data_IF_767514752065
#
_entry.id   IF_767514752065
#
_cell.length_a   1.000
_cell.length_b   1.000
_cell.length_c   1.000
_cell.angle_alpha   90.00
_cell.angle_beta   90.00
_cell.angle_gamma   90.00
#
_symmetry.space_group_name_H-M   'P 1'
#
loop_
_entity.id
_entity.type
_entity.pdbx_description
1 polymer ?
#
# COMPACT_ATOMS: atom_id res chain seq x y z
N UNK A 1 -9.40 -7.89 19.49
CA UNK A 1 -8.73 -9.39 18.95
C UNK A 1 -7.30 -9.03 18.06
N UNK A 2 -5.87 -9.94 18.61
CA UNK A 2 -4.40 -9.45 17.87
C UNK A 2 -4.15 -10.86 17.51
N UNK A 3 -3.90 -10.80 16.04
CA UNK A 3 -3.70 -11.90 15.34
C UNK A 3 -2.11 -11.81 14.92
N UNK A 4 -0.90 -12.95 15.19
CA UNK A 4 0.45 -12.76 14.58
C UNK A 4 0.41 -12.89 13.33
N UNK A 5 1.18 -12.40 12.68
CA UNK A 5 1.68 -12.28 11.52
C UNK A 5 2.95 -13.01 11.66
N UNK A 6 3.43 -13.96 11.04
CA UNK A 6 4.97 -14.80 10.84
C UNK A 6 5.67 -13.30 10.06
N UNK A 7 7.26 -13.88 10.10
CA UNK A 7 8.17 -13.77 8.58
C UNK A 7 8.26 -14.48 8.01
N UNK A 8 8.12 -14.40 6.71
CA UNK A 8 8.61 -15.06 5.49
C UNK A 8 10.02 -15.65 5.75
N UNK A 9 10.81 -14.49 5.93
CA UNK A 9 12.41 -15.48 6.18
C UNK A 9 12.81 -14.68 7.59
N UNK A 10 13.78 -15.56 7.71
CA UNK A 10 14.74 -15.43 9.24
C UNK A 10 15.43 -14.34 8.94
N UNK A 11 15.15 -13.23 9.97
CA UNK A 11 15.13 -12.21 9.95
C UNK A 11 14.65 -10.78 9.07
N UNK A 12 14.30 -11.75 8.17
CA UNK A 12 13.22 -10.90 7.01
C UNK A 12 14.43 -10.27 5.75
N UNK A 13 15.42 -11.50 5.68
CA UNK A 13 16.64 -11.01 4.68
C UNK A 13 16.32 -11.17 3.57
N UNK A 14 15.56 -12.15 3.20
CA UNK A 14 14.95 -12.43 2.27
C UNK A 14 15.71 -13.56 1.41
N UNK A 15 16.31 -14.56 2.30
CA UNK A 15 16.76 -15.93 1.91
C UNK A 15 16.89 -16.89 2.09
N UNK A 16 16.49 -17.56 3.83
CA UNK A 16 15.64 -18.43 4.07
C UNK A 16 14.63 -18.39 4.32
N UNK A 17 14.15 -19.43 4.36
CA UNK A 17 12.28 -19.18 4.87
C UNK A 17 12.27 -19.74 6.97
N UNK A 18 12.01 -19.10 7.45
CA UNK A 18 11.39 -19.20 8.67
C UNK A 18 10.62 -20.96 8.88
N UNK A 19 10.48 -21.54 9.64
CA UNK A 19 10.07 -22.42 10.03
C UNK A 19 8.28 -22.53 10.80
N UNK A 20 7.67 -22.10 9.20
CA UNK A 20 6.29 -21.50 8.63
C UNK A 20 4.79 -22.61 9.66
N UNK A 21 5.60 -23.99 9.75
CA UNK A 21 5.05 -24.85 10.39
C UNK A 21 4.91 -24.32 11.97
N UNK A 22 5.80 -24.50 12.44
CA UNK A 22 5.74 -24.08 13.82
C UNK A 22 5.07 -23.05 14.23
N UNK A 23 5.47 -21.52 13.71
CA UNK A 23 4.95 -21.03 13.79
C UNK A 23 3.26 -20.13 13.60
N UNK A 24 2.78 -21.16 12.39
CA UNK A 24 1.06 -21.84 12.42
C UNK A 24 0.84 -22.00 13.80
N UNK A 25 1.95 -23.32 14.19
CA UNK A 25 1.09 -23.97 15.19
C UNK A 25 1.01 -23.15 16.66
N UNK A 26 1.83 -21.95 16.47
CA UNK A 26 1.85 -20.90 17.71
C UNK A 26 0.99 -19.96 17.50
N UNK A 27 0.10 -20.02 16.22
CA UNK A 27 -0.77 -19.25 16.49
C UNK A 27 -0.76 -18.14 15.30
N UNK A 28 0.16 -18.16 14.12
CA UNK A 28 0.25 -17.14 13.33
C UNK A 28 -0.46 -17.42 12.28
N UNK A 29 -1.43 -16.63 11.80
CA UNK A 29 -2.41 -16.77 10.75
C UNK A 29 -2.26 -16.51 9.32
N UNK A 30 -0.56 -15.51 9.16
CA UNK A 30 -0.49 -15.38 8.02
C UNK A 30 0.93 -15.06 7.68
N UNK A 31 1.84 -15.16 6.84
CA UNK A 31 3.22 -14.37 6.72
C UNK A 31 3.67 -13.62 6.39
N UNK A 32 4.51 -12.77 6.34
CA UNK A 32 5.01 -11.04 5.73
C UNK A 32 6.43 -11.07 6.44
N UNK A 33 7.40 -10.48 5.12
CA UNK A 33 8.41 -9.84 5.10
C UNK A 33 8.35 -7.98 5.15
N UNK A 34 6.96 -7.56 5.91
CA UNK A 34 6.33 -6.22 5.37
C UNK A 34 7.37 -4.90 5.24
N UNK A 35 8.18 -4.25 4.37
CA UNK A 35 8.88 -3.20 4.86
C UNK A 35 10.25 -3.76 4.38
N UNK A 36 10.40 -4.99 3.96
CA UNK A 36 11.85 -5.72 3.20
C UNK A 36 11.32 -6.80 2.46
N UNK A 37 10.98 -6.44 1.36
CA UNK A 37 10.38 -7.18 0.27
C UNK A 37 11.09 -8.47 -0.18
N UNK A 38 10.94 -10.18 -0.35
CA UNK A 38 11.29 -11.07 -0.90
C UNK A 38 11.66 -10.69 -1.92
N UNK A 39 12.62 -10.02 -2.66
CA UNK A 39 13.09 -10.02 -3.80
C UNK A 39 13.47 -11.38 -4.71
N UNK A 40 13.93 -12.32 -3.77
CA UNK A 40 14.39 -13.25 -4.58
C UNK A 40 12.57 -14.20 -5.14
N UNK A 41 12.65 -14.36 -6.36
CA UNK A 41 11.60 -14.87 -6.55
C UNK A 41 11.20 -17.02 -6.89
N UNK A 42 12.66 -17.39 -6.60
CA UNK A 42 12.85 -18.96 -5.40
C UNK A 42 12.40 -18.81 -4.50
N UNK A 43 12.42 -17.73 -3.33
CA UNK A 43 12.46 -17.73 -2.08
C UNK A 43 10.76 -17.60 -1.82
N UNK A 44 10.47 -16.82 -2.72
CA UNK A 44 8.87 -16.37 -2.63
C UNK A 44 7.95 -17.20 -3.09
N UNK A 45 8.47 -18.25 -4.17
CA UNK A 45 8.00 -19.21 -4.72
C UNK A 45 7.48 -20.47 -3.80
N UNK A 46 9.00 -20.59 -2.96
CA UNK A 46 9.11 -21.77 -2.04
C UNK A 46 7.99 -21.38 -0.85
N UNK A 47 8.07 -20.04 -0.09
CA UNK A 47 7.12 -19.18 0.78
C UNK A 47 5.59 -19.72 0.33
N UNK A 48 5.50 -19.69 -0.73
CA UNK A 48 4.23 -19.56 -1.24
C UNK A 48 3.72 -21.28 -1.34
N UNK A 49 4.51 -22.09 -1.79
CA UNK A 49 3.97 -23.24 -1.72
C UNK A 49 3.90 -24.13 -0.60
N UNK A 50 5.06 -23.68 0.59
CA UNK A 50 4.25 -24.17 1.96
C UNK A 50 3.53 -23.18 2.70
N UNK A 51 3.49 -22.15 2.54
CA UNK A 51 1.81 -21.63 2.93
C UNK A 51 1.29 -21.94 2.30
N UNK A 52 0.77 -22.93 1.25
CA UNK A 52 -0.58 -23.39 0.50
C UNK A 52 -0.41 -24.92 1.25
N UNK A 53 0.03 -25.49 1.57
CA UNK A 53 0.04 -26.88 2.65
C UNK A 53 -0.22 -26.84 3.78
N UNK A 54 -0.25 -25.13 4.53
CA UNK A 54 -0.44 -24.89 5.90
C UNK A 54 -1.74 -24.09 5.58
N UNK A 55 -2.17 -23.88 4.85
CA UNK A 55 -3.72 -23.49 4.68
C UNK A 55 -3.61 -21.74 4.93
N UNK A 56 -2.41 -20.78 5.22
CA UNK A 56 -2.69 -19.47 5.06
C UNK A 56 -1.75 -18.69 3.94
N UNK A 57 -2.60 -17.58 4.10
CA UNK A 57 -1.97 -16.18 2.91
C UNK A 57 -0.55 -16.10 3.72
N UNK A 58 0.59 -15.75 2.36
CA UNK A 58 1.93 -14.52 2.43
C UNK A 58 1.15 -13.49 2.34
N UNK A 59 1.72 -12.76 2.58
CA UNK A 59 1.26 -11.14 2.85
C UNK A 59 2.24 -10.48 2.06
N UNK A 60 2.47 -9.32 0.90
CA UNK A 60 3.15 -8.88 0.05
C UNK A 60 3.44 -7.55 -0.06
N UNK A 61 4.44 -6.85 0.77
CA UNK A 61 4.86 -5.85 0.51
C UNK A 61 5.67 -5.80 -1.31
N UNK A 62 4.87 -5.33 -1.76
CA UNK A 62 5.77 -5.58 -3.13
C UNK A 62 6.45 -4.12 -3.58
N UNK A 63 7.54 -4.24 -3.52
CA UNK A 63 8.78 -3.24 -4.23
C UNK A 63 9.85 -3.58 -4.84
N UNK A 64 10.18 -3.50 -6.10
CA UNK A 64 11.31 -4.14 -6.69
C UNK A 64 12.65 -3.07 -5.99
N UNK A 65 13.23 -3.18 -5.48
CA UNK A 65 14.08 -2.38 -4.84
C UNK A 65 15.64 -1.84 -5.33
N UNK A 66 15.23 -2.55 -6.73
CA UNK A 66 16.54 -2.15 -7.82
C UNK A 66 15.84 -1.08 -8.83
N UNK A 67 14.69 -0.56 -8.45
CA UNK A 67 13.83 0.48 -9.47
C UNK A 67 13.54 1.45 -8.55
N UNK A 68 13.28 1.12 -7.01
CA UNK A 68 12.95 2.20 -6.02
C UNK A 68 14.12 2.69 -5.28
N UNK A 69 15.48 2.10 -5.60
CA UNK A 69 16.99 3.15 -5.02
C UNK A 69 16.92 4.63 -4.63
N UNK A 70 17.27 4.34 -3.83
CA UNK A 70 17.13 5.85 -3.06
C UNK A 70 15.91 7.10 -3.37
N UNK A 71 14.61 6.46 -3.44
CA UNK A 71 13.41 7.48 -3.88
C UNK A 71 13.25 8.17 -2.56
N UNK A 72 12.22 9.14 -2.46
CA UNK A 72 12.14 10.20 -1.74
C UNK A 72 10.53 10.35 -1.71
N UNK A 73 9.97 10.12 -2.91
CA UNK A 73 8.37 10.00 -3.21
C UNK A 73 8.03 9.66 -4.78
N UNK A 74 6.76 9.34 -5.22
CA UNK A 74 6.06 8.92 -6.19
C UNK A 74 7.10 9.89 -7.60
N UNK A 75 7.43 9.14 -8.46
CA UNK A 75 7.87 9.55 -9.33
C UNK A 75 7.23 10.17 -10.22
N UNK A 76 7.53 11.45 -10.77
CA UNK A 76 6.47 12.28 -11.97
C UNK A 76 6.40 13.68 -11.55
N UNK A 77 5.92 14.48 -12.34
CA UNK A 77 5.48 16.07 -12.48
C UNK A 77 6.20 16.77 -11.17
N UNK A 78 5.55 15.77 -10.13
CA UNK A 78 5.86 16.84 -8.86
C UNK A 78 7.44 16.33 -8.62
N UNK A 79 8.05 15.31 -7.77
CA UNK A 79 8.82 14.43 -8.52
C UNK A 79 10.08 15.39 -9.03
N UNK A 80 9.51 15.75 -10.03
CA UNK A 80 10.61 16.39 -10.68
C UNK A 80 11.05 17.98 -10.73
N UNK A 81 9.73 18.57 -10.45
CA UNK A 81 9.58 20.09 -10.01
C UNK A 81 10.33 20.08 -8.55
N UNK A 82 10.22 19.21 -7.20
CA UNK A 82 10.82 19.12 -6.37
C UNK A 82 12.23 19.07 -6.13
N UNK A 83 13.05 18.40 -7.21
CA UNK A 83 14.14 18.17 -7.20
C UNK A 83 14.31 16.60 -6.38
N UNK A 84 13.47 16.18 -6.37
CA UNK A 84 13.02 14.49 -5.38
C UNK A 84 13.49 13.66 -6.26
N UNK A 85 14.09 12.55 -6.12
CA UNK A 85 14.11 11.01 -6.42
C UNK A 85 13.20 10.44 -6.40
N UNK A 86 12.90 9.95 -7.38
CA UNK A 86 11.49 9.28 -7.84
C UNK A 86 11.51 7.54 -7.43
N UNK A 87 10.27 6.96 -7.09
CA UNK A 87 9.81 5.92 -6.52
C UNK A 87 8.98 5.51 -8.20
N UNK A 88 9.20 5.05 -9.34
CA UNK A 88 8.38 4.56 -10.01
C UNK A 88 7.03 3.63 -9.92
N UNK A 89 6.23 4.09 -10.74
CA UNK A 89 4.54 3.04 -10.29
C UNK A 89 5.54 1.03 -10.38
N UNK A 90 5.63 1.72 -11.74
CA UNK A 90 6.86 0.28 -12.22
C UNK A 90 7.16 -1.04 -10.88
N UNK A 91 7.87 -0.35 -9.76
CA UNK A 91 8.65 -0.58 -8.85
C UNK A 91 7.82 -1.28 -8.20
N UNK A 92 6.27 -1.20 -7.85
CA UNK A 92 5.50 -1.93 -7.35
C UNK A 92 4.85 -3.25 -8.26
N UNK A 93 4.30 -2.34 -9.52
CA UNK A 93 3.89 -3.43 -10.28
C UNK A 93 4.69 -4.54 -10.83
N UNK A 94 5.73 -4.42 -10.84
CA UNK A 94 6.53 -5.73 -11.57
C UNK A 94 6.22 -6.58 -10.50
N UNK A 95 6.51 -6.26 -9.31
CA UNK A 95 6.53 -7.07 -7.98
C UNK A 95 5.04 -8.04 -7.77
N UNK A 96 4.39 -6.92 -7.82
CA UNK A 96 2.78 -7.51 -7.92
C UNK A 96 2.74 -8.56 -9.04
N UNK A 97 3.06 -8.23 -10.36
CA UNK A 97 2.40 -9.17 -11.12
C UNK A 97 3.49 -10.30 -11.34
N UNK A 98 4.85 -10.55 -10.84
CA UNK A 98 5.44 -11.99 -10.69
C UNK A 98 4.98 -12.84 -9.29
N UNK A 99 4.62 -12.00 -7.93
CA UNK A 99 3.91 -12.44 -7.15
C UNK A 99 2.60 -12.99 -7.32
N UNK A 100 1.90 -12.37 -8.51
CA UNK A 100 0.65 -13.14 -8.85
C UNK A 100 1.15 -14.26 -9.81
N UNK A 101 1.95 -14.39 -10.25
CA UNK A 101 1.84 -15.35 -11.22
C UNK A 101 2.57 -16.49 -10.76
N UNK A 102 3.44 -16.26 -9.23
CA UNK A 102 3.71 -17.31 -8.30
C UNK A 102 2.78 -17.51 -7.94
N UNK A 103 1.89 -17.10 -7.06
CA UNK A 103 0.64 -17.61 -6.51
C UNK A 103 -0.06 -18.01 -7.59
N UNK A 104 -0.60 -17.83 -8.71
CA UNK A 104 -0.95 -19.16 -9.60
C UNK A 104 -0.57 -20.19 -9.67
N UNK A 105 0.66 -20.60 -9.76
CA UNK A 105 1.62 -21.60 -10.37
C UNK A 105 1.41 -22.53 -9.05
N UNK A 106 1.14 -21.68 -7.83
CA UNK A 106 1.37 -22.81 -6.72
C UNK A 106 0.17 -23.01 -6.13
N UNK A 107 -0.96 -22.57 -6.50
CA UNK A 107 -2.02 -22.62 -5.59
C UNK A 107 -2.61 -21.84 -4.50
N UNK A 108 -1.23 -20.88 -3.81
CA UNK A 108 -1.32 -20.23 -2.54
C UNK A 108 -2.03 -19.62 -2.61
N UNK A 109 -2.59 -18.75 -1.39
CA UNK A 109 -3.17 -17.45 -1.25
C UNK A 109 -2.42 -16.25 -1.19
N UNK A 110 -2.52 -15.49 -1.79
CA UNK A 110 -1.68 -14.08 -2.11
C UNK A 110 -2.19 -13.25 -1.60
N UNK A 111 -1.53 -12.41 -0.63
CA UNK A 111 -2.50 -10.70 -0.48
C UNK A 111 -1.49 -9.89 -0.69
N UNK A 112 -2.25 -8.91 -1.25
CA UNK A 112 -0.91 -7.29 -2.06
C UNK A 112 -1.28 -6.56 -0.77
N UNK A 113 -0.10 -6.23 -0.28
CA UNK A 113 -0.50 -4.99 0.86
C UNK A 113 -0.68 -3.57 0.59
N UNK A 114 -0.87 -2.61 1.02
CA UNK A 114 -1.22 -1.38 0.71
C UNK A 114 -1.15 -1.22 -0.91
N UNK A 115 -1.99 -1.91 -1.53
CA UNK A 115 -1.96 -1.14 -3.02
C UNK A 115 -1.83 0.28 -3.17
N UNK A 116 -0.90 0.86 -4.35
CA UNK A 116 -0.94 2.39 -4.29
C UNK A 116 -0.86 2.84 -5.32
N UNK A 117 -0.41 2.17 -6.74
CA UNK A 117 -0.79 2.45 -7.72
C UNK A 117 -1.95 1.56 -8.77
N UNK A 118 -2.74 2.52 -10.22
CA UNK A 118 -3.17 1.77 -11.35
C UNK A 118 -3.18 0.92 -11.41
N UNK A 119 -1.92 0.72 -11.82
CA UNK A 119 -1.77 -0.54 -12.81
C UNK A 119 -1.67 -1.33 -11.70
N UNK A 120 -1.19 -1.91 -10.65
CA UNK A 120 -1.71 -2.30 -9.34
C UNK A 120 -2.83 -3.07 -9.21
N UNK A 121 -3.59 -2.01 -9.23
CA UNK A 121 -5.16 -2.63 -9.23
C UNK A 121 -5.79 -3.62 -10.40
N UNK A 122 -5.48 -2.84 -11.86
CA UNK A 122 -5.19 -3.57 -12.67
C UNK A 122 -5.04 -5.09 -13.03
N UNK A 123 -3.57 -5.32 -12.18
CA UNK A 123 -3.20 -6.75 -11.89
C UNK A 123 -3.83 -7.32 -11.17
N UNK A 124 -4.15 -6.78 -10.06
CA UNK A 124 -5.28 -7.72 -8.93
C UNK A 124 -6.89 -8.27 -10.27
N UNK A 125 -7.13 -7.14 -10.75
CA UNK A 125 -8.34 -7.33 -10.94
C UNK A 125 -8.40 -8.21 -12.05
N UNK A 126 -7.67 -8.27 -12.73
CA UNK A 126 -7.20 -9.39 -13.64
C UNK A 126 -6.86 -10.68 -13.44
N UNK A 127 -5.89 -10.76 -12.61
CA UNK A 127 -6.15 -12.14 -11.52
C UNK A 127 -6.88 -12.83 -10.68
N UNK A 128 -8.10 -11.65 -10.36
CA UNK A 128 -9.17 -12.51 -10.08
C UNK A 128 -10.12 -12.77 -10.98
N UNK A 129 -10.01 -12.22 -12.04
CA UNK A 129 -10.80 -13.29 -13.21
C UNK A 129 -10.71 -14.35 -13.89
N UNK A 130 -9.09 -14.24 -13.77
CA UNK A 130 -8.58 -15.86 -14.10
C UNK A 130 -8.83 -16.84 -12.94
N UNK A 131 -9.84 -16.33 -11.77
CA UNK A 131 -9.61 -17.30 -10.58
C UNK A 131 -8.49 -17.80 -9.62
N UNK A 132 -7.68 -16.43 -9.86
CA UNK A 132 -6.21 -16.85 -8.93
C UNK A 132 -6.37 -16.44 -7.85
N UNK A 133 -5.84 -16.39 -6.50
CA UNK A 133 -6.37 -16.83 -4.90
C UNK A 133 -5.82 -15.32 -4.55
N UNK A 134 -6.20 -14.44 -4.76
CA UNK A 134 -5.49 -13.30 -4.57
C UNK A 134 -6.40 -12.08 -3.77
N UNK A 135 -5.58 -11.77 -2.84
CA UNK A 135 -6.45 -10.41 -2.46
C UNK A 135 -6.03 -9.13 -1.84
N UNK A 136 -6.52 -7.98 -1.82
CA UNK A 136 -5.43 -7.16 -1.87
C UNK A 136 -5.86 -5.70 -1.10
N UNK A 137 -5.49 -4.96 -0.29
CA UNK A 137 -5.81 -4.09 0.54
C UNK A 137 -5.02 -2.53 -0.02
N UNK A 138 -5.92 -1.38 0.11
CA UNK A 138 -5.31 -0.01 0.03
C UNK A 138 -5.68 0.61 1.41
N UNK A 139 -4.21 1.80 1.61
CA UNK A 139 -4.37 2.79 2.96
C UNK A 139 -5.85 3.77 3.03
N UNK A 140 -5.77 4.15 3.95
CA UNK A 140 -6.60 5.55 4.01
C UNK A 140 -5.92 6.48 3.85
N UNK A 141 -4.60 6.57 3.40
CA UNK A 141 -3.59 7.71 3.08
C UNK A 141 -3.54 7.56 1.58
N UNK A 142 -3.27 6.27 1.32
CA UNK A 142 -3.18 6.56 -0.42
C UNK A 142 -4.77 6.83 -1.11
N UNK A 143 -5.70 6.54 -0.21
CA UNK A 143 -7.12 6.68 -1.23
C UNK A 143 -7.20 8.37 -0.89
N UNK A 144 -6.86 8.57 -0.37
CA UNK A 144 -7.59 10.19 0.44
C UNK A 144 -6.29 11.35 -0.28
N UNK A 145 -5.02 11.44 -0.17
CA UNK A 145 -3.56 11.93 -0.70
C UNK A 145 -3.26 11.77 -1.84
N UNK A 146 -2.80 12.41 -2.22
CA UNK A 146 -1.66 12.57 -3.58
C UNK A 146 -0.08 13.10 -3.11
N UNK A 147 0.10 13.08 -3.90
CA UNK A 147 1.69 13.13 -4.05
C UNK A 147 1.92 14.84 -4.09
N UNK A 148 1.03 15.33 -4.39
CA UNK A 148 0.67 16.71 -4.34
C UNK A 148 1.34 17.34 -3.04
N UNK A 149 0.55 16.93 -2.08
CA UNK A 149 0.81 17.13 -0.29
C UNK A 149 2.15 17.11 -0.38
N UNK A 150 3.09 17.00 -0.48
CA UNK A 150 4.50 17.18 -0.78
C UNK A 150 5.12 18.33 -1.29
N UNK A 151 4.65 18.89 -2.10
CA UNK A 151 4.49 19.79 -2.51
C UNK A 151 3.82 20.96 -1.73
N UNK A 152 2.98 20.69 -0.96
CA UNK A 152 2.44 21.76 -0.18
C UNK A 152 2.34 23.19 -0.29
N UNK A 153 2.42 24.34 0.10
CA UNK A 153 2.02 25.84 -0.27
C UNK A 153 2.67 26.55 -1.48
N UNK A 154 3.97 24.91 -1.92
CA UNK A 154 4.46 25.77 -3.57
C UNK A 154 2.98 25.23 -4.24
N UNK A 155 2.18 24.82 -4.53
CA UNK A 155 1.14 24.61 -5.51
C UNK A 155 0.43 25.67 -4.95
N UNK A 156 -1.04 24.85 -6.00
CA UNK A 156 -2.34 25.39 -6.13
C UNK A 156 -2.26 24.73 -4.45
N UNK A 157 -3.71 25.41 -3.98
CA UNK A 157 -4.26 25.18 -2.60
C UNK A 157 -4.65 23.21 -2.90
N UNK A 158 -4.16 22.78 -2.03
CA UNK A 158 -4.90 21.41 -2.61
C UNK A 158 -6.36 21.01 -1.29
N UNK A 159 -7.11 21.16 -2.63
CA UNK A 159 -8.90 20.95 -1.69
C UNK A 159 -9.11 19.42 -1.33
N UNK A 160 -9.24 19.42 0.18
CA UNK A 160 -9.87 18.06 0.18
C UNK A 160 -10.94 17.10 -0.78
N UNK A 161 -10.73 16.30 -1.29
CA UNK A 161 -11.43 15.60 -2.12
C UNK A 161 -12.51 15.55 -1.28
N UNK A 162 -13.78 15.80 -2.67
CA UNK A 162 -14.99 15.69 -2.54
C UNK A 162 -15.42 14.02 -1.82
N UNK A 163 -15.69 13.25 -0.87
CA UNK A 163 -15.82 12.03 -0.84
C UNK A 163 -16.93 11.60 -2.25
N UNK A 164 -16.58 10.74 -2.90
CA UNK A 164 -17.47 9.84 -3.79
C UNK A 164 -18.71 9.89 -3.97
N UNK A 165 -20.15 10.59 -4.36
CA UNK A 165 -21.27 10.69 -4.30
C UNK A 165 -21.42 8.72 -3.90
N UNK A 166 -22.62 9.00 -2.65
CA UNK A 166 -22.98 7.39 -2.06
C UNK A 166 -24.14 6.88 -3.36
N UNK A 167 -23.90 5.62 -3.55
CA UNK A 167 -24.39 5.04 -4.65
C UNK A 167 -26.22 5.24 -4.14
N UNK A 168 -26.94 6.04 -5.70
CA UNK A 168 -28.08 6.00 -5.55
C UNK A 168 -28.72 5.12 -5.13
N UNK A 169 -29.06 4.41 -4.14
CA UNK A 169 -29.85 3.45 -3.32
C UNK A 169 -31.47 4.67 -3.25
N UNK A 170 -32.62 4.19 -3.97
CA UNK A 170 -33.91 4.51 -4.46
C UNK A 170 -34.23 5.58 -2.98
N UNK A 171 -34.28 6.53 -3.22
CA UNK A 171 -34.93 7.73 -1.95
C UNK A 171 -35.65 7.08 -0.50
N UNK A 172 -35.08 7.26 0.22
CA UNK A 172 -35.27 6.92 1.56
C UNK A 172 -35.27 8.38 2.24
N UNK A 173 -35.83 9.05 2.28
CA UNK A 173 -35.80 10.95 2.83
C UNK A 173 -35.27 10.35 4.23
N UNK A 174 -33.78 10.17 4.94
CA UNK A 174 -33.23 10.35 6.05
C UNK A 174 -33.24 11.65 6.32
N UNK A 175 -33.58 11.82 7.39
CA UNK A 175 -33.84 13.68 7.71
C UNK A 175 -32.41 12.97 8.75
N UNK A 176 -31.66 14.62 8.59
CA UNK A 176 -30.45 14.84 9.27
C UNK A 176 -29.68 14.12 9.18
N UNK A 177 -28.58 13.64 8.66
CA UNK A 177 -27.23 12.65 8.52
C UNK A 177 -26.45 14.45 8.87
N UNK A 178 -25.58 14.69 9.91
CA UNK A 178 -24.66 15.46 10.13
C UNK A 178 -23.45 15.32 8.89
N UNK A 179 -23.32 16.67 8.48
CA UNK A 179 -22.45 16.89 7.62
C UNK A 179 -21.29 17.01 8.93
N UNK A 180 -20.30 15.76 8.37
CA UNK A 180 -18.99 15.20 8.95
C UNK A 180 -17.72 16.21 7.94
N UNK A 181 -18.47 17.42 8.24
CA UNK A 181 -17.55 18.45 7.94
C UNK A 181 -16.11 18.22 9.16
N UNK A 182 -14.99 18.09 8.37
CA UNK A 182 -13.61 18.22 9.71
C UNK A 182 -14.09 20.01 10.40
N UNK A 183 -13.64 19.68 11.59
CA UNK A 183 -14.00 21.52 12.23
C UNK A 183 -12.70 22.24 11.17
N UNK A 184 -12.94 23.35 11.02
CA UNK A 184 -12.04 23.60 10.05
C UNK A 184 -10.51 24.24 10.80
N UNK A 185 -10.20 23.41 11.84
CA UNK A 185 -9.27 23.56 12.57
C UNK A 185 -8.58 22.10 12.22
N UNK A 186 -8.99 21.23 11.95
CA UNK A 186 -8.35 19.93 11.72
C UNK A 186 -7.78 20.04 9.85
N UNK A 187 -8.15 21.08 8.83
CA UNK A 187 -7.47 21.46 7.53
C UNK A 187 -6.99 22.42 7.92
N UNK A 188 -5.45 22.32 7.90
CA UNK A 188 -4.74 23.24 7.96
C UNK A 188 -4.59 24.13 6.35
N UNK A 189 -4.82 25.09 6.91
CA UNK A 189 -5.16 26.29 5.93
C UNK A 189 -3.38 26.23 4.57
N UNK A 190 -2.34 26.15 5.75
CA UNK A 190 -1.46 25.90 4.41
C UNK A 190 -0.33 25.03 4.90
N UNK A 191 0.16 23.70 4.01
CA UNK A 191 0.78 22.32 4.73
C UNK A 191 2.31 23.18 4.41
N UNK A 192 3.41 22.87 4.78
CA UNK A 192 4.94 23.20 4.33
C UNK A 192 5.35 22.46 3.53
N UNK A 193 5.87 22.66 2.59
CA UNK A 193 6.44 21.94 1.41
C UNK A 193 7.51 21.26 1.83
N UNK A 194 7.17 19.79 1.40
CA UNK A 194 8.18 18.75 2.14
C UNK A 194 8.14 18.43 3.60
N UNK A 195 6.56 18.64 4.07
CA UNK A 195 6.25 17.76 5.12
C UNK A 195 6.68 16.59 5.15
N UNK A 196 7.64 15.96 6.13
CA UNK A 196 8.07 14.50 6.05
C UNK A 196 7.04 13.61 6.65
N UNK A 197 5.93 14.19 7.27
CA UNK A 197 4.72 12.74 7.31
C UNK A 197 3.82 13.08 6.63
N UNK A 198 4.52 13.67 4.71
CA UNK A 198 3.71 12.76 3.60
C UNK A 198 4.89 11.51 3.14
N UNK A 199 5.91 11.48 3.32
CA UNK A 199 6.67 10.48 3.43
C UNK A 199 5.94 9.12 4.14
N UNK A 200 5.36 7.98 3.37
CA UNK A 200 5.11 7.10 3.26
C UNK A 200 5.54 5.82 1.84
N UNK A 201 5.56 4.52 2.70
CA UNK A 201 5.70 3.55 1.73
C UNK A 201 4.87 2.46 1.53
N UNK A 202 4.15 2.43 -0.10
CA UNK A 202 4.47 2.78 -0.89
C UNK A 202 3.95 4.14 -0.77
N UNK A 203 5.25 5.26 -1.91
CA UNK A 203 4.73 6.80 -1.43
C UNK A 203 3.57 7.13 -2.14
N UNK A 204 3.10 8.20 -1.50
CA UNK A 204 1.66 9.03 -2.06
C UNK A 204 2.06 8.81 -3.34
N UNK A 205 0.88 8.62 -3.81
CA UNK A 205 0.54 8.37 -5.65
C UNK A 205 0.11 9.42 -6.21
N UNK A 206 -0.52 9.51 -7.69
CA UNK A 206 -1.06 10.51 -8.43
C UNK A 206 -2.30 10.57 -8.39
N UNK A 207 -3.02 11.68 -8.66
CA UNK A 207 -4.80 11.57 -8.55
C UNK A 207 -5.44 10.73 -9.20
N UNK A 208 -4.92 9.93 -10.23
CA UNK A 208 -5.02 8.84 -10.89
C UNK A 208 -5.21 7.54 -10.47
N UNK A 209 -4.19 7.65 -9.82
CA UNK A 209 -3.74 6.38 -8.70
C UNK A 209 -4.92 6.16 -7.72
N UNK A 210 -5.31 6.99 -7.38
CA UNK A 210 -5.97 7.91 -5.54
C UNK A 210 -7.48 6.81 -6.56
N UNK A 211 -7.70 7.24 -7.82
CA UNK A 211 -9.16 7.31 -8.30
C UNK A 211 -9.10 5.56 -8.63
N UNK A 212 -8.09 4.71 -9.38
CA UNK A 212 -8.16 3.51 -9.42
C UNK A 212 -8.26 2.71 -7.93
N UNK A 213 -7.76 3.02 -7.16
CA UNK A 213 -8.03 2.66 -5.80
C UNK A 213 -9.36 2.84 -5.68
N UNK A 214 -9.78 3.39 -5.59
CA UNK A 214 -11.17 4.25 -4.96
C UNK A 214 -12.12 3.06 -6.21
N UNK A 215 -12.15 3.21 -6.88
CA UNK A 215 -12.94 2.56 -8.19
C UNK A 215 -12.80 0.59 -7.58
N UNK A 216 -11.39 0.28 -7.59
CA UNK A 216 -10.73 -1.23 -6.98
C UNK A 216 -11.81 -1.09 -6.03
N UNK A 217 -12.10 -0.76 -4.59
CA UNK A 217 -13.14 -0.77 -3.41
C UNK A 217 -14.24 -0.76 -3.36
N UNK A 218 -14.84 -0.09 -5.26
CA UNK A 218 -16.23 -0.17 -5.35
C UNK A 218 -16.53 -1.75 -5.66
N UNK A 219 -15.94 -1.86 -6.95
CA UNK A 219 -15.82 -3.42 -7.78
C UNK A 219 -15.09 -4.43 -7.50
N UNK A 220 -14.65 -4.71 -5.98
CA UNK A 220 -13.98 -5.20 -5.22
C UNK A 220 -12.90 -6.22 -5.94
N UNK A 221 -12.28 -5.57 -6.12
CA UNK A 221 -10.86 -5.46 -6.95
C UNK A 221 -9.95 -5.67 -5.49
N UNK A 222 -10.42 -4.38 -4.94
CA UNK A 222 -9.66 -4.23 -3.44
C UNK A 222 -10.75 -5.17 -2.50
N UNK A 223 -9.79 -5.44 -1.82
CA UNK A 223 -10.81 -6.41 -0.53
C UNK A 223 -10.76 -6.03 0.86
N UNK A 224 -9.91 -5.11 1.30
CA UNK A 224 -10.09 -4.03 2.44
C UNK A 224 -9.45 -2.94 2.67
N UNK A 225 -9.63 -1.95 3.77
CA UNK A 225 -9.17 -0.76 3.84
C UNK A 225 -7.83 -1.35 5.44
N UNK A 226 -6.79 -1.19 5.49
CA UNK A 226 -5.90 -0.88 6.23
C UNK A 226 -5.27 0.22 5.97
N UNK A 227 -4.58 0.04 7.98
CA UNK A 227 -4.01 1.55 8.36
C UNK A 227 -2.79 1.76 7.98
N UNK A 228 -2.14 0.51 7.68
CA UNK A 228 -0.49 0.47 7.29
C UNK A 228 0.29 1.50 8.86
N UNK A 229 -0.42 1.37 9.99
CA UNK A 229 -0.11 2.71 10.63
C UNK A 229 1.24 2.38 11.55
N UNK A 230 2.31 2.96 10.89
CA UNK A 230 3.89 2.98 11.49
C UNK A 230 4.48 4.38 11.58
N UNK A 231 3.74 4.48 12.70
CA UNK A 231 4.17 5.46 12.82
C UNK A 231 5.95 6.21 13.34
N UNK A 232 6.46 7.04 13.17
CA UNK A 232 7.56 7.45 13.55
C UNK A 232 7.87 8.45 14.52
N UNK A 233 9.33 8.43 15.36
CA UNK A 233 9.66 9.76 16.18
C UNK A 233 9.80 10.47 15.62
N UNK A 234 9.50 11.96 16.42
CA UNK A 234 10.00 13.24 15.83
C UNK A 234 11.54 13.49 15.12
N UNK A 235 12.52 12.84 15.98
CA UNK A 235 13.79 12.71 15.68
C UNK A 235 14.11 11.71 14.33
N UNK A 236 12.87 11.00 13.82
CA UNK A 236 13.25 10.49 12.42
C UNK A 236 12.06 11.14 11.52
N UNK A 237 11.76 12.08 11.81
CA UNK A 237 10.69 13.17 10.79
C UNK A 237 11.44 14.25 10.75
N UNK A 238 11.91 14.88 12.00
CA UNK A 238 12.52 16.45 11.50
C UNK A 238 14.26 16.37 11.15
N UNK A 239 13.78 15.91 9.56
CA UNK A 239 15.11 15.76 8.52
C UNK A 239 15.23 16.48 7.14
N UNK A 240 15.76 16.08 6.23
CA UNK A 240 15.77 16.52 5.08
C UNK A 240 14.94 15.25 4.48
N UNK A 241 13.42 15.95 3.91
CA UNK A 241 12.52 15.14 3.05
C UNK A 241 12.84 13.53 2.50
N UNK A 242 14.04 13.34 1.90
CA UNK A 242 14.83 12.17 1.40
C UNK A 242 15.29 10.88 2.55
N UNK A 243 15.60 12.00 3.81
CA UNK A 243 16.20 11.16 4.81
C UNK A 243 15.48 10.70 5.94
N UNK A 244 13.82 11.09 6.26
CA UNK A 244 13.05 10.85 6.85
C UNK A 244 12.36 9.46 6.70
N UNK A 245 12.12 8.48 7.80
CA UNK A 245 11.51 7.87 7.68
C UNK A 245 10.19 7.70 7.14
N UNK A 246 10.01 6.53 6.45
CA UNK A 246 8.86 6.37 5.66
C UNK A 246 7.76 5.63 6.60
N UNK A 247 6.78 6.30 6.89
CA UNK A 247 5.45 6.17 7.03
C UNK A 247 4.88 7.15 7.88
N UNK A 248 3.71 6.55 8.50
CA UNK A 248 2.53 7.45 9.04
C UNK A 248 1.50 6.62 10.23
#
# INVERSE_FOLDING_TARGET
RVEPIGAITLGRAGKNLTEMAELVEAGCIAFSDDGSPVSDPAVMRNALAYAAMLGVPIMSHCEDLTLSRGWAMHEGAISTRLGLPGYPAAAEEVQIARDIALAEMTGAHIHICHVSTAGGVALVRAAKERGVRVTAEATPHHLTLTDRWVLGSLGEPVAPREPPAPPTRGKRKRKHEPELGLPAWLVPTRLPPYDTSTRVSPPLRSDEDVDALIEGLRDGTIDAIATDHAPHSHVDKECEYGLAAPGI
#
